data_IF_618390788911
#
_entry.id   IF_618390788911
#
_cell.length_a   1.000
_cell.length_b   1.000
_cell.length_c   1.000
_cell.angle_alpha   90.00
_cell.angle_beta   90.00
_cell.angle_gamma   90.00
#
_symmetry.space_group_name_H-M   'P 1'
#
loop_
_entity.id
_entity.type
_entity.pdbx_description
1 polymer ?
#
# COMPACT_ATOMS: atom_id res chain seq x y z
N UNK A 1 11.22 -8.77 -14.32
CA UNK A 1 12.38 -9.65 -14.27
C UNK A 1 13.32 -8.84 -12.90
N UNK A 2 13.98 -7.64 -13.27
CA UNK A 2 14.75 -7.02 -12.08
C UNK A 2 13.95 -6.35 -10.90
N UNK A 3 12.46 -6.37 -10.86
CA UNK A 3 12.08 -5.62 -10.16
C UNK A 3 11.40 -7.20 -9.10
N UNK A 4 10.70 -8.22 -9.65
CA UNK A 4 11.61 -9.41 -8.71
C UNK A 4 12.90 -9.69 -7.62
N UNK A 5 13.68 -9.59 -8.31
CA UNK A 5 14.96 -9.12 -7.49
C UNK A 5 15.24 -8.12 -6.45
N UNK A 6 14.06 -7.26 -6.04
CA UNK A 6 14.57 -6.67 -4.91
C UNK A 6 14.14 -7.57 -3.59
N UNK A 7 13.37 -8.04 -3.62
CA UNK A 7 13.80 -8.82 -1.99
C UNK A 7 14.73 -9.31 -2.13
N UNK A 8 15.40 -10.14 -2.71
CA UNK A 8 16.63 -10.76 -2.94
C UNK A 8 18.15 -9.72 -2.64
N UNK A 9 18.20 -8.67 -3.58
CA UNK A 9 18.43 -7.80 -3.50
C UNK A 9 18.62 -6.76 -1.35
N UNK A 10 17.15 -6.54 -1.47
CA UNK A 10 17.29 -6.19 0.45
C UNK A 10 17.79 -7.37 0.99
N UNK A 11 17.14 -8.16 1.12
CA UNK A 11 18.16 -9.24 1.96
C UNK A 11 19.60 -9.63 1.93
N UNK A 12 19.81 -9.78 0.61
CA UNK A 12 21.97 -9.10 0.41
C UNK A 12 22.51 -7.94 1.02
N UNK A 13 21.50 -7.16 0.95
CA UNK A 13 21.71 -6.09 1.80
C UNK A 13 21.74 -5.93 3.20
N UNK A 14 20.58 -6.80 3.39
CA UNK A 14 20.84 -7.06 5.21
C UNK A 14 21.53 -7.57 5.91
N UNK A 15 22.23 -8.59 5.02
CA UNK A 15 23.39 -9.73 5.33
C UNK A 15 24.96 -8.38 5.28
N UNK A 16 24.60 -7.80 4.01
CA UNK A 16 26.07 -6.88 4.25
C UNK A 16 26.11 -6.12 5.86
N UNK A 17 25.25 -5.68 5.57
CA UNK A 17 24.93 -4.71 7.21
C UNK A 17 25.27 -5.90 8.38
N UNK A 18 24.79 -6.90 8.98
CA UNK A 18 24.74 -7.51 9.26
C UNK A 18 26.51 -7.80 9.67
N UNK A 19 27.08 -7.81 11.03
CA UNK A 19 28.39 -7.14 11.14
C UNK A 19 28.82 -8.87 11.20
N UNK A 20 28.58 -9.47 11.17
CA UNK A 20 29.29 -11.18 11.48
C UNK A 20 29.06 -11.96 9.91
N UNK A 21 28.72 -11.38 8.93
CA UNK A 21 28.78 -12.61 7.48
C UNK A 21 30.47 -12.15 6.94
N UNK A 22 30.98 -11.03 6.97
CA UNK A 22 31.84 -10.63 6.50
C UNK A 22 32.87 -9.38 7.07
N UNK A 23 34.25 -10.17 7.53
CA UNK A 23 34.88 -9.59 8.24
C UNK A 23 35.75 -8.54 7.92
N UNK A 24 35.10 -7.68 6.63
CA UNK A 24 35.45 -6.77 5.79
C UNK A 24 35.33 -5.18 7.37
N UNK A 25 36.19 -4.14 6.42
CA UNK A 25 36.54 -3.22 6.90
C UNK A 25 34.70 -2.20 6.75
N UNK A 26 34.93 -1.42 7.79
CA UNK A 26 33.48 -0.31 7.59
C UNK A 26 33.50 0.15 6.21
N UNK A 27 34.71 0.22 6.03
CA UNK A 27 34.39 1.48 4.33
C UNK A 27 34.31 0.48 3.41
N UNK A 28 34.53 -0.57 3.21
CA UNK A 28 34.29 -1.39 1.70
C UNK A 28 32.51 -1.71 1.88
N UNK A 29 32.28 -2.35 3.51
CA UNK A 29 30.86 -2.73 3.49
C UNK A 29 30.01 -1.50 3.00
N UNK A 30 30.38 -0.39 3.54
CA UNK A 30 29.40 1.13 2.82
C UNK A 30 29.73 1.32 0.85
N UNK A 31 31.05 1.13 0.61
CA UNK A 31 31.29 1.22 -0.86
C UNK A 31 30.72 0.07 -1.74
N UNK A 32 30.67 -1.31 -1.01
CA UNK A 32 29.15 -2.22 -1.32
C UNK A 32 27.71 -1.48 -1.55
N UNK A 33 27.45 -1.12 -0.44
CA UNK A 33 25.94 -0.71 -0.59
C UNK A 33 25.93 0.54 -1.28
N UNK A 34 26.51 1.39 -1.39
CA UNK A 34 26.62 2.21 -2.40
C UNK A 34 26.35 2.05 -3.87
N UNK A 35 26.74 0.86 -3.81
CA UNK A 35 27.48 0.42 -5.42
C UNK A 35 26.38 -0.33 -5.56
N UNK A 36 25.72 -0.81 -4.87
CA UNK A 36 24.61 -1.83 -4.69
C UNK A 36 23.22 -0.81 -5.51
N UNK A 37 22.99 0.26 -4.10
CA UNK A 37 22.18 1.37 -4.35
C UNK A 37 22.08 2.06 -5.69
N UNK A 38 23.44 2.21 -6.08
CA UNK A 38 23.26 2.78 -7.63
C UNK A 38 22.92 1.69 -8.85
N UNK A 39 23.15 0.57 -8.74
CA UNK A 39 23.20 -0.99 -9.48
C UNK A 39 21.08 -0.63 -9.64
N UNK A 40 20.63 -0.71 -8.37
CA UNK A 40 19.25 -0.61 -8.19
C UNK A 40 18.46 0.39 -8.72
N UNK A 41 19.08 1.59 -8.69
CA UNK A 41 18.80 2.58 -8.84
C UNK A 41 18.79 3.05 -10.14
N UNK A 42 19.78 2.97 -11.31
CA UNK A 42 19.86 2.51 -12.47
C UNK A 42 18.87 1.27 -13.18
N UNK A 43 18.71 0.43 -12.52
CA UNK A 43 17.80 -0.68 -12.97
C UNK A 43 15.96 -0.35 -13.08
N UNK A 44 15.83 0.29 -11.81
CA UNK A 44 14.73 0.60 -11.46
C UNK A 44 14.35 2.17 -12.33
N UNK A 45 16.04 3.09 -12.99
CA UNK A 45 15.87 3.77 -14.30
C UNK A 45 15.27 3.10 -15.44
N UNK A 46 15.57 2.05 -15.81
CA UNK A 46 15.48 1.19 -17.12
C UNK A 46 14.40 0.45 -17.28
N UNK A 47 13.89 -0.14 -15.87
CA UNK A 47 12.78 -0.91 -15.91
C UNK A 47 11.57 0.09 -16.32
N UNK A 48 11.63 1.29 -16.01
CA UNK A 48 10.14 2.07 -16.18
C UNK A 48 10.30 2.79 -17.34
N UNK A 49 11.01 2.56 -18.56
CA UNK A 49 11.26 3.14 -20.39
C UNK A 49 9.88 2.37 -20.66
N UNK A 50 8.80 2.03 -20.65
CA UNK A 50 7.76 1.59 -21.06
C UNK A 50 7.34 3.02 -22.44
N UNK A 51 7.65 2.39 -23.75
CA UNK A 51 7.80 3.10 -24.99
C UNK A 51 5.87 3.74 -24.86
N UNK A 52 5.71 5.22 -25.19
CA UNK A 52 4.94 5.66 -25.17
C UNK A 52 5.22 6.89 -25.63
N UNK A 53 4.26 7.35 -26.82
CA UNK A 53 4.30 8.83 -26.96
C UNK A 53 4.66 10.46 -26.16
N UNK A 54 5.02 9.94 -25.15
CA UNK A 54 5.00 11.59 -24.08
C UNK A 54 6.41 11.10 -23.40
N UNK A 55 7.38 10.54 -24.31
CA UNK A 55 8.98 10.17 -23.99
C UNK A 55 9.44 11.77 -22.74
N UNK A 56 9.52 12.71 -23.79
CA UNK A 56 10.06 14.11 -22.79
C UNK A 56 9.69 14.09 -21.72
N UNK A 57 8.66 14.27 -21.32
CA UNK A 57 7.90 14.60 -19.96
C UNK A 57 8.29 13.06 -19.44
N UNK A 58 7.92 11.64 -19.65
CA UNK A 58 8.82 11.05 -18.82
C UNK A 58 10.16 11.27 -18.66
N UNK A 59 10.94 11.18 -19.54
CA UNK A 59 12.75 11.19 -18.96
C UNK A 59 12.38 12.26 -17.93
N UNK A 60 12.22 13.36 -18.39
CA UNK A 60 12.12 14.41 -17.23
C UNK A 60 11.81 14.06 -15.61
N UNK A 61 10.59 13.37 -15.68
CA UNK A 61 10.07 12.89 -14.48
C UNK A 61 11.21 11.82 -13.97
N UNK A 62 11.25 10.78 -14.93
CA UNK A 62 13.11 10.07 -14.13
C UNK A 62 14.21 10.55 -14.08
N UNK A 63 14.50 11.87 -14.73
CA UNK A 63 15.70 12.44 -14.24
C UNK A 63 15.45 13.11 -13.42
N UNK A 64 14.37 13.71 -12.74
CA UNK A 64 14.16 14.02 -11.26
C UNK A 64 13.83 13.73 -10.65
N UNK A 65 13.47 12.09 -10.64
CA UNK A 65 13.93 10.86 -9.81
C UNK A 65 14.99 10.47 -9.19
N UNK A 66 15.63 10.15 -10.47
CA UNK A 66 17.34 9.83 -9.91
C UNK A 66 18.05 10.84 -9.70
N UNK A 67 18.17 12.51 -9.62
CA UNK A 67 18.78 13.39 -8.86
C UNK A 67 17.67 13.18 -7.51
N UNK A 68 16.90 13.18 -7.45
CA UNK A 68 16.09 12.62 -6.38
C UNK A 68 17.20 11.89 -5.18
N UNK A 69 17.07 10.77 -5.72
CA UNK A 69 17.68 9.37 -4.89
C UNK A 69 19.46 9.94 -4.91
N UNK A 70 19.69 10.66 -5.42
CA UNK A 70 21.02 11.38 -5.41
C UNK A 70 21.45 12.75 -4.88
N UNK A 71 20.77 12.95 -5.06
CA UNK A 71 20.48 14.21 -3.60
C UNK A 71 20.35 13.68 -2.39
N UNK A 72 19.55 12.94 -2.03
CA UNK A 72 19.28 12.17 -0.74
C UNK A 72 20.37 11.43 -0.41
N UNK A 73 21.20 10.93 -1.21
CA UNK A 73 22.52 9.68 -0.64
C UNK A 73 23.61 11.38 -0.70
N UNK A 74 23.40 12.22 -1.50
CA UNK A 74 24.73 13.20 -1.13
C UNK A 74 24.80 14.44 0.27
N UNK A 75 22.93 13.85 0.75
CA UNK A 75 22.96 14.39 2.57
C UNK A 75 24.10 14.01 3.05
N UNK A 76 23.87 12.35 3.20
CA UNK A 76 24.64 11.56 3.48
C UNK A 76 26.33 11.24 3.28
N UNK A 77 26.27 11.44 2.60
CA UNK A 77 27.98 10.87 2.29
C UNK A 77 28.61 11.97 2.23
N UNK A 78 28.20 13.78 1.70
CA UNK A 78 28.99 15.05 2.10
C UNK A 78 29.24 15.42 3.24
N UNK A 79 28.86 14.81 4.62
CA UNK A 79 29.05 14.99 6.12
C UNK A 79 30.45 14.15 5.78
N UNK A 80 30.60 13.09 5.14
CA UNK A 80 31.34 11.94 5.32
C UNK A 80 32.80 11.82 4.60
N UNK A 81 32.58 12.71 3.26
CA UNK A 81 33.50 13.38 2.27
C UNK A 81 34.25 14.63 3.01
N UNK A 82 33.77 15.77 3.98
CA UNK A 82 33.57 16.73 4.50
C UNK A 82 35.02 16.30 5.81
N UNK A 83 34.61 14.69 6.19
CA UNK A 83 34.89 14.86 7.59
C UNK A 83 36.58 13.86 7.02
N UNK A 84 36.68 13.07 5.64
CA UNK A 84 37.54 12.70 5.27
C UNK A 84 38.72 13.61 4.64
N UNK A 85 37.91 14.85 3.51
CA UNK A 85 38.86 16.07 3.23
C UNK A 85 39.43 16.81 4.37
N UNK A 86 38.73 16.94 5.51
CA UNK A 86 39.71 17.83 6.82
C UNK A 86 40.61 16.06 7.52
N UNK A 87 40.32 15.12 7.09
CA UNK A 87 41.93 14.32 7.72
C UNK A 87 42.78 14.23 6.75
N UNK A 88 42.69 14.38 5.58
CA UNK A 88 43.19 14.33 4.25
C UNK A 88 43.98 15.51 4.07
N UNK A 89 44.05 16.83 4.77
CA UNK A 89 44.84 17.94 4.82
C UNK A 89 44.40 18.28 3.25
N UNK A 90 43.29 17.91 2.50
CA UNK A 90 42.86 18.64 1.18
C UNK A 90 42.86 20.05 1.67
N UNK A 91 43.33 21.35 0.44
CA UNK A 91 42.67 22.67 1.36
C UNK A 91 41.60 22.68 0.76
N UNK A 92 41.41 23.84 2.00
CA UNK A 92 39.85 24.03 2.29
C UNK A 92 38.85 24.90 1.32
N UNK A 93 39.50 24.96 0.30
CA UNK A 93 39.01 26.13 -1.16
C UNK A 93 38.21 25.26 -1.71
N UNK A 94 38.92 23.74 -2.04
CA UNK A 94 38.20 23.10 -2.30
C UNK A 94 37.45 21.98 -2.00
N UNK A 95 37.42 21.78 -0.55
CA UNK A 95 36.36 21.57 0.60
C UNK A 95 34.90 22.00 0.65
N UNK A 96 35.65 23.47 0.77
CA UNK A 96 34.59 24.36 0.66
C UNK A 96 33.99 24.68 -0.54
N UNK A 97 33.90 24.93 -1.97
CA UNK A 97 33.05 24.45 -3.02
C UNK A 97 32.47 23.66 -3.27
N UNK A 98 33.08 22.30 -2.66
CA UNK A 98 32.24 21.16 -2.91
C UNK A 98 30.98 21.32 -1.82
N UNK A 99 31.40 21.43 -1.19
CA UNK A 99 30.34 21.55 0.07
C UNK A 99 29.05 22.56 -0.26
N UNK A 100 29.43 23.83 -0.63
CA UNK A 100 28.55 24.85 -1.10
C UNK A 100 27.87 24.61 -2.19
N UNK A 101 28.17 23.83 -3.22
CA UNK A 101 28.10 23.29 -4.27
C UNK A 101 26.66 21.90 -3.60
N UNK A 102 26.84 20.93 -3.36
CA UNK A 102 25.98 20.12 -2.61
C UNK A 102 25.30 20.63 -2.10
N UNK A 103 25.17 21.78 -0.87
CA UNK A 103 24.34 22.45 -0.35
C UNK A 103 23.12 22.84 -0.56
N UNK A 104 23.54 23.60 -1.89
CA UNK A 104 22.87 24.85 -2.92
C UNK A 104 21.90 23.36 -4.21
N UNK A 105 22.21 22.39 -4.28
CA UNK A 105 21.75 21.00 -5.10
C UNK A 105 20.99 20.63 -4.15
N UNK A 106 21.21 20.29 -2.74
CA UNK A 106 19.95 20.22 -1.92
C UNK A 106 18.82 21.10 -1.35
N UNK A 107 19.58 22.31 -1.18
CA UNK A 107 17.82 23.42 -1.16
C UNK A 107 16.97 23.42 -2.72
N UNK A 108 17.79 23.57 -3.62
CA UNK A 108 16.97 23.51 -4.92
C UNK A 108 15.84 22.18 -5.28
N UNK A 109 16.78 21.11 -4.39
CA UNK A 109 15.54 19.95 -4.63
C UNK A 109 14.92 19.93 -3.49
N UNK A 110 14.92 20.16 -2.08
CA UNK A 110 13.93 20.89 -1.56
C UNK A 110 12.88 21.26 -1.32
N UNK A 111 12.88 22.71 -2.46
CA UNK A 111 11.93 23.25 -3.16
C UNK A 111 11.16 23.05 -4.28
N UNK A 112 12.03 22.15 -5.00
CA UNK A 112 11.21 21.34 -6.33
C UNK A 112 10.36 20.52 -6.33
N UNK A 113 11.00 19.26 -5.53
CA UNK A 113 11.25 18.09 -5.45
C UNK A 113 9.50 17.24 -4.04
N UNK A 114 8.78 16.94 -5.23
CA UNK A 114 7.48 16.43 -4.40
C UNK A 114 7.24 14.87 -4.15
N UNK A 115 7.32 14.59 -2.91
CA UNK A 115 7.71 13.48 -2.69
C UNK A 115 7.10 12.25 -3.45
N UNK A 116 5.12 12.49 -3.65
CA UNK A 116 4.24 12.01 -4.09
C UNK A 116 4.38 11.84 -5.69
N UNK A 117 4.71 13.12 -6.20
CA UNK A 117 5.00 12.88 -7.63
C UNK A 117 6.64 12.28 -8.18
N UNK A 118 7.41 11.90 -7.76
CA UNK A 118 8.39 11.05 -7.59
C UNK A 118 8.25 9.85 -7.08
N UNK A 119 7.69 9.23 -6.33
CA UNK A 119 7.44 8.25 -5.89
C UNK A 119 6.74 7.20 -7.45
N UNK A 120 6.72 5.78 -6.82
CA UNK A 120 6.51 4.92 -7.71
C UNK A 120 5.09 5.11 -7.92
N UNK A 121 3.96 5.95 -6.62
CA UNK A 121 2.67 5.30 -7.04
C UNK A 121 1.95 6.03 -7.99
N UNK A 122 2.15 6.87 -8.71
CA UNK A 122 1.19 7.34 -9.79
C UNK A 122 1.31 6.47 -11.13
N UNK A 123 2.33 5.86 -11.07
CA UNK A 123 2.77 4.87 -11.94
C UNK A 123 1.90 3.53 -11.84
N UNK A 124 1.91 3.12 -10.37
CA UNK A 124 1.06 1.74 -10.14
C UNK A 124 -0.36 2.11 -10.36
N UNK A 125 -0.47 3.11 -9.76
CA UNK A 125 -2.29 4.03 -9.92
C UNK A 125 -2.94 4.10 -11.32
N UNK A 126 -1.96 4.50 -12.07
CA UNK A 126 -2.31 4.50 -13.85
C UNK A 126 -2.09 3.17 -14.41
N UNK A 127 -1.34 1.51 -13.54
CA UNK A 127 -1.18 0.86 -14.19
C UNK A 127 -2.96 0.18 -13.27
N UNK A 128 -3.08 0.48 -12.65
CA UNK A 128 -4.66 -0.37 -12.03
C UNK A 128 -5.50 -0.02 -12.82
N UNK A 129 -5.53 1.72 -13.08
CA UNK A 129 -7.06 1.92 -13.82
C UNK A 129 -6.91 1.78 -15.35
N UNK A 130 -6.08 1.21 -15.39
CA UNK A 130 -5.76 0.52 -17.11
C UNK A 130 -5.68 -0.80 -16.75
N UNK A 131 -5.73 -1.63 -16.20
CA UNK A 131 -5.72 -2.65 -16.03
C UNK A 131 -7.58 -3.13 -15.39
N UNK A 132 -8.21 -2.31 -14.41
CA UNK A 132 -9.63 -2.22 -14.24
C UNK A 132 -10.23 -0.86 -14.92
N UNK A 133 -11.36 -1.59 -15.54
CA UNK A 133 -12.39 -0.29 -16.25
C UNK A 133 -13.86 -0.92 -15.39
N UNK A 134 -14.20 0.76 -15.01
CA UNK A 134 -15.52 1.00 -14.61
C UNK A 134 -16.34 1.18 -15.39
N UNK A 135 -17.40 -0.45 -15.94
CA UNK A 135 -18.14 -0.87 -16.82
C UNK A 135 -17.65 -0.85 -18.96
N UNK A 136 -18.56 -1.56 -19.07
CA UNK A 136 -20.27 -0.75 -20.17
C UNK A 136 -20.69 -2.29 -20.49
N UNK A 137 -21.90 -2.44 -20.20
CA UNK A 137 -22.88 -2.14 -21.37
C UNK A 137 -24.00 -1.57 -21.86
N UNK A 138 -24.11 -0.54 -22.78
CA UNK A 138 -25.39 -0.45 -23.03
C UNK A 138 -24.79 0.51 -24.40
N UNK A 139 -26.09 0.33 -25.74
CA UNK A 139 -25.29 0.72 -26.63
C UNK A 139 -25.41 2.39 -26.75
N UNK A 140 -23.82 3.36 -26.71
CA UNK A 140 -24.13 4.63 -26.68
C UNK A 140 -23.55 5.02 -25.21
N UNK A 141 -23.09 4.31 -23.87
CA UNK A 141 -22.53 4.64 -22.90
C UNK A 141 -21.24 4.42 -23.00
N UNK A 142 -19.75 5.68 -22.59
CA UNK A 142 -18.49 5.29 -22.31
C UNK A 142 -18.11 4.81 -21.25
N UNK A 143 -17.18 4.18 -21.49
CA UNK A 143 -16.50 3.59 -20.39
C UNK A 143 -15.38 4.01 -19.51
N UNK A 144 -16.31 3.91 -18.17
CA UNK A 144 -15.11 5.04 -17.30
C UNK A 144 -14.41 4.42 -16.51
N UNK A 145 -13.04 5.04 -16.67
CA UNK A 145 -11.95 4.89 -15.66
C UNK A 145 -11.76 4.80 -14.58
N UNK A 146 -11.12 4.23 -13.46
CA UNK A 146 -11.46 4.67 -12.00
C UNK A 146 -10.26 5.70 -12.02
N UNK A 147 -9.68 5.88 -12.53
CA UNK A 147 -9.14 7.73 -12.46
C UNK A 147 -9.71 9.04 -12.85
N UNK A 148 -11.01 8.57 -13.01
CA UNK A 148 -12.37 9.63 -13.58
C UNK A 148 -13.54 9.30 -12.11
N UNK A 149 -13.44 7.80 -11.18
CA UNK A 149 -14.13 7.86 -10.27
C UNK A 149 -13.65 8.96 -8.89
N UNK A 150 -13.92 9.58 -8.25
CA UNK A 150 -14.16 10.21 -7.47
C UNK A 150 -14.50 9.54 -6.13
N UNK A 151 -13.98 9.69 -4.92
CA UNK A 151 -14.78 9.10 -3.36
C UNK A 151 -15.60 9.33 -3.38
N UNK A 152 -16.52 10.17 -3.52
CA UNK A 152 -17.82 10.93 -3.48
C UNK A 152 -18.98 9.42 -4.10
N UNK A 153 -18.32 9.28 -5.80
CA UNK A 153 -19.22 8.74 -6.15
C UNK A 153 -19.32 7.20 -5.95
N UNK A 154 -18.50 7.12 -4.77
CA UNK A 154 -18.51 5.69 -4.54
C UNK A 154 -19.38 5.04 -4.09
N UNK A 155 -20.51 6.08 -3.43
CA UNK A 155 -21.59 5.89 -2.35
C UNK A 155 -23.23 5.93 -3.42
N UNK A 156 -23.96 5.38 -3.12
CA UNK A 156 -25.39 5.58 -3.65
C UNK A 156 -26.38 4.71 -2.61
N UNK A 157 -27.59 5.54 -2.65
CA UNK A 157 -28.90 5.09 -1.46
C UNK A 157 -28.92 3.45 -1.43
N UNK A 158 -28.84 3.02 -2.87
CA UNK A 158 -29.34 1.22 -3.27
C UNK A 158 -27.88 0.28 -3.25
N UNK A 159 -26.79 0.96 -3.42
CA UNK A 159 -25.88 0.53 -3.32
C UNK A 159 -24.39 0.30 -1.79
N UNK A 160 -23.75 -0.89 -1.64
CA UNK A 160 -22.86 -0.79 -0.89
C UNK A 160 -22.02 0.33 -0.94
N UNK A 161 -21.30 1.18 0.22
CA UNK A 161 -20.78 1.95 0.25
C UNK A 161 -19.24 1.53 -0.30
N UNK A 162 -18.18 1.88 -0.99
CA UNK A 162 -17.19 1.34 -0.81
C UNK A 162 -16.10 2.33 0.24
N UNK A 163 -15.11 1.12 1.05
CA UNK A 163 -14.31 1.23 1.90
C UNK A 163 -13.09 0.51 1.26
N UNK A 164 -12.05 1.61 1.49
CA UNK A 164 -10.65 1.51 1.07
C UNK A 164 -9.41 1.76 2.56
N UNK A 165 -9.34 0.05 2.61
CA UNK A 165 -8.76 -0.13 4.09
C UNK A 165 -7.60 0.33 3.39
N UNK A 166 -6.97 1.21 4.45
CA UNK A 166 -5.10 1.35 4.19
C UNK A 166 -4.28 1.45 5.85
N UNK A 167 -3.26 1.28 5.65
CA UNK A 167 -2.18 2.11 7.04
C UNK A 167 -1.95 2.98 6.87
N UNK A 168 -2.06 3.71 8.08
CA UNK A 168 -1.02 5.26 8.69
C UNK A 168 -0.32 4.35 9.23
N UNK A 169 1.25 4.57 8.80
CA UNK A 169 2.46 4.87 9.64
C UNK A 169 2.58 5.49 10.96
N UNK A 170 3.11 4.95 11.78
CA UNK A 170 2.73 5.70 13.08
C UNK A 170 4.29 5.30 13.77
N UNK A 171 5.21 6.20 15.10
CA UNK A 171 5.82 5.61 15.72
C UNK A 171 4.90 4.41 16.94
N UNK A 172 6.12 3.68 17.41
CA UNK A 172 5.56 2.08 17.82
C UNK A 172 4.25 2.82 19.00
N UNK A 173 4.96 4.24 19.62
CA UNK A 173 4.50 4.03 20.91
C UNK A 173 2.97 5.56 20.61
N UNK A 174 2.99 5.27 19.72
CA UNK A 174 1.46 6.02 18.89
C UNK A 174 0.67 4.66 18.29
N UNK A 175 1.02 3.54 18.03
CA UNK A 175 0.11 2.10 18.20
C UNK A 175 -0.48 1.98 18.99
N UNK A 176 -1.91 1.49 18.78
CA UNK A 176 -2.53 1.34 20.05
C UNK A 176 -1.99 -0.66 20.38
N UNK A 177 -1.30 -1.21 19.50
CA UNK A 177 -0.59 -2.32 19.31
C UNK A 177 0.79 -2.71 19.24
N UNK A 178 1.59 -1.14 19.19
CA UNK A 178 2.94 -0.88 19.16
C UNK A 178 3.63 -1.80 17.92
N UNK A 179 2.60 -2.22 16.64
CA UNK A 179 3.34 -2.44 15.42
C UNK A 179 3.44 -1.15 14.95
N UNK A 180 3.98 0.18 15.11
CA UNK A 180 4.15 1.16 14.37
C UNK A 180 3.11 1.41 13.08
N UNK A 181 1.90 0.90 13.13
CA UNK A 181 0.87 1.33 12.17
C UNK A 181 -0.55 1.37 12.76
N UNK A 182 -1.74 1.96 12.30
CA UNK A 182 -3.17 1.80 12.58
C UNK A 182 -3.89 1.86 11.18
N UNK A 183 -5.06 1.63 11.62
CA UNK A 183 -6.07 1.49 9.93
C UNK A 183 -6.33 3.05 9.41
N UNK A 184 -6.46 3.08 8.52
CA UNK A 184 -6.68 4.21 7.79
C UNK A 184 -7.83 4.28 6.57
N UNK A 185 -8.77 4.74 6.97
CA UNK A 185 -10.18 4.22 5.72
C UNK A 185 -10.43 5.50 4.69
N UNK A 186 -10.77 5.13 3.84
CA UNK A 186 -11.59 6.10 2.62
C UNK A 186 -13.01 5.48 2.33
N UNK A 187 -13.61 6.40 2.90
CA UNK A 187 -15.11 6.10 2.79
C UNK A 187 -15.86 7.45 1.87
N UNK A 188 -16.88 7.65 1.19
CA UNK A 188 -17.36 8.87 0.50
C UNK A 188 -17.96 9.35 1.58
N UNK A 189 -18.27 9.65 2.73
CA UNK A 189 -18.71 10.34 4.00
C UNK A 189 -17.18 10.67 5.16
N UNK A 190 -16.49 9.78 4.95
CA UNK A 190 -15.41 9.95 5.83
C UNK A 190 -13.67 9.35 5.52
N UNK A 191 -12.60 10.37 5.67
CA UNK A 191 -11.43 9.79 5.80
C UNK A 191 -10.65 10.13 6.77
N UNK A 192 -10.11 8.84 7.38
CA UNK A 192 -9.45 8.56 8.92
C UNK A 192 -9.29 7.18 9.09
N UNK A 193 -9.08 7.21 11.04
CA UNK A 193 -9.13 5.93 11.16
C UNK A 193 -10.12 6.51 12.15
N UNK A 194 -11.21 5.49 12.38
CA UNK A 194 -12.28 5.73 13.19
C UNK A 194 -11.47 5.43 14.39
N UNK A 195 -11.93 6.45 15.38
CA UNK A 195 -11.45 6.30 16.85
C UNK A 195 -10.10 7.60 16.88
N UNK A 196 -9.80 7.12 16.14
CA UNK A 196 -7.86 7.84 16.27
C UNK A 196 -8.07 8.99 15.81
N UNK A 197 -8.61 9.51 14.34
CA UNK A 197 -8.78 10.40 13.54
C UNK A 197 -10.02 10.40 12.25
N UNK A 198 -10.46 11.33 12.25
CA UNK A 198 -11.98 11.38 10.84
C UNK A 198 -12.13 12.97 10.37
N UNK A 199 -11.89 12.69 9.52
CA UNK A 199 -12.32 14.20 8.85
C UNK A 199 -13.49 13.56 7.73
N UNK A 200 -14.56 14.70 7.25
CA UNK A 200 -15.29 14.54 6.29
C UNK A 200 -14.25 14.56 4.93
N UNK A 201 -15.22 13.80 4.16
CA UNK A 201 -14.10 13.65 2.62
C UNK A 201 -14.61 14.42 1.95
N UNK A 202 -15.16 15.13 1.86
CA UNK A 202 -15.24 16.66 1.19
C UNK A 202 -14.20 17.57 1.10
N UNK A 203 -13.66 17.46 2.82
CA UNK A 203 -12.58 18.25 3.01
C UNK A 203 -11.47 17.78 3.09
N UNK A 204 -11.58 16.80 2.79
CA UNK A 204 -10.00 15.91 2.71
C UNK A 204 -10.09 16.02 0.84
N UNK A 205 -9.01 17.44 0.11
CA UNK A 205 -8.57 17.50 -1.14
C UNK A 205 -7.18 17.22 -1.31
N UNK A 206 -6.84 16.21 -1.22
CA UNK A 206 -5.63 15.07 -0.53
C UNK A 206 -5.45 14.36 -2.05
N UNK A 207 -6.39 13.08 -2.24
CA UNK A 207 -6.51 12.04 -3.04
C UNK A 207 -7.98 12.54 -4.11
N UNK A 208 -7.71 12.44 -5.38
CA UNK A 208 -8.82 12.97 -6.30
C UNK A 208 -9.60 12.01 -7.06
N UNK A 209 -8.56 10.59 -6.87
CA UNK A 209 -9.37 9.17 -7.90
C UNK A 209 -8.79 7.97 -7.16
N UNK A 210 -10.38 6.92 -6.99
CA UNK A 210 -10.28 6.01 -6.51
C UNK A 210 -9.27 5.07 -7.25
N UNK A 211 -8.62 5.19 -8.15
CA UNK A 211 -7.46 4.31 -8.66
C UNK A 211 -6.04 4.80 -7.95
N UNK A 212 -5.83 5.94 -7.16
CA UNK A 212 -4.98 6.60 -6.24
C UNK A 212 -4.75 6.03 -5.06
N UNK A 213 -6.23 5.72 -4.09
CA UNK A 213 -7.02 4.97 -3.16
C UNK A 213 -6.53 3.33 -3.25
N UNK A 214 -6.96 3.13 -4.40
CA UNK A 214 -6.63 1.62 -4.39
C UNK A 214 -5.17 1.10 -4.32
N UNK A 215 -4.36 1.81 -5.30
CA UNK A 215 -2.89 1.77 -5.54
C UNK A 215 -2.46 2.41 -3.57
N UNK A 216 -3.16 2.89 -3.15
CA UNK A 216 -2.28 3.44 -1.51
C UNK A 216 -2.30 2.20 -1.02
N UNK A 217 -3.93 1.71 -0.88
CA UNK A 217 -4.62 0.47 0.07
C UNK A 217 -3.88 -0.97 -0.62
N UNK A 218 -2.91 -0.89 -1.64
CA UNK A 218 -2.45 -1.92 -2.33
C UNK A 218 -0.55 -1.47 -2.22
N UNK A 219 -0.23 -0.71 -1.47
CA UNK A 219 0.95 -0.53 -1.29
C UNK A 219 1.85 -1.27 -0.47
N UNK A 220 2.20 -2.40 -1.10
CA UNK A 220 3.22 -3.38 -0.67
C UNK A 220 4.54 -3.14 -0.54
N UNK A 221 5.03 -2.07 -1.45
CA UNK A 221 6.25 -1.57 -0.82
C UNK A 221 6.19 -0.53 -0.63
N UNK A 222 6.68 -0.21 0.74
CA UNK A 222 6.89 1.09 1.65
C UNK A 222 8.10 1.26 2.09
N UNK A 223 8.70 2.22 2.64
CA UNK A 223 9.44 2.28 3.55
C UNK A 223 9.40 1.96 4.98
N UNK A 224 8.23 2.28 5.11
CA UNK A 224 7.35 1.91 6.87
C UNK A 224 6.41 0.85 6.25
N UNK A 225 6.52 -0.36 6.49
CA UNK A 225 5.43 -1.82 6.64
C UNK A 225 4.42 -2.01 7.86
N UNK A 226 4.79 -1.19 8.88
CA UNK A 226 4.32 -1.46 10.29
C UNK A 226 5.33 -2.45 10.68
N UNK A 227 4.32 -3.87 10.98
CA UNK A 227 5.91 -4.83 12.18
C UNK A 227 6.34 -5.45 11.24
N UNK A 228 6.47 -5.12 9.58
CA UNK A 228 7.67 -5.87 8.70
C UNK A 228 8.42 -4.61 8.45
N UNK A 229 8.53 -4.24 9.18
CA UNK A 229 9.86 -2.89 8.64
C UNK A 229 10.69 -3.22 9.63
N UNK A 230 12.23 -3.22 8.45
CA UNK A 230 13.20 -3.49 8.87
C UNK A 230 14.20 -1.61 9.20
N UNK A 231 14.88 -1.75 10.14
CA UNK A 231 15.47 -0.64 10.10
C UNK A 231 16.34 -0.53 8.90
N UNK A 232 17.25 -1.20 8.16
CA UNK A 232 17.57 -1.04 6.83
C UNK A 232 16.90 -0.97 5.95
N UNK A 233 15.84 -1.85 5.62
CA UNK A 233 15.12 -1.90 4.14
C UNK A 233 14.38 -0.12 4.32
N UNK A 234 13.95 0.32 5.77
CA UNK A 234 13.31 1.46 5.44
C UNK A 234 14.12 2.82 4.86
N UNK A 235 15.20 2.65 5.76
CA UNK A 235 16.32 3.63 5.12
C UNK A 235 16.74 3.77 3.39
N UNK A 236 17.08 2.12 3.04
CA UNK A 236 17.30 1.98 1.73
C UNK A 236 16.05 2.00 0.69
N UNK A 237 14.82 2.07 1.02
CA UNK A 237 13.58 2.29 0.08
C UNK A 237 13.06 3.79 0.39
N UNK A 238 13.29 4.46 1.39
CA UNK A 238 14.09 5.93 1.59
C UNK A 238 14.34 6.38 0.59
N UNK A 239 15.33 6.18 1.08
CA UNK A 239 16.84 7.31 0.37
C UNK A 239 16.85 6.50 -1.37
N UNK A 240 15.96 5.27 -1.95
CA UNK A 240 15.53 5.13 -3.12
C UNK A 240 14.95 5.70 -3.43
N UNK A 241 13.80 6.57 -2.66
CA UNK A 241 12.13 6.70 -3.38
C UNK A 241 11.77 5.63 -4.32
N UNK A 242 11.73 4.62 -3.13
CA UNK A 242 11.10 2.45 -4.12
C UNK A 242 9.71 3.12 -2.83
N UNK A 243 8.86 3.92 -2.99
CA UNK A 243 7.70 3.66 -2.19
C UNK A 243 6.36 3.54 -3.55
N UNK A 244 5.32 2.84 -2.89
CA UNK A 244 4.24 2.97 -3.29
C UNK A 244 3.71 3.52 -2.48
N UNK A 245 3.30 3.93 -1.05
CA UNK A 245 2.30 4.66 -0.37
C UNK A 245 2.53 5.89 -0.73
N UNK A 246 1.75 6.57 -0.14
CA UNK A 246 1.31 8.03 -0.02
C UNK A 246 1.55 9.06 0.74
N UNK A 247 2.09 9.95 0.76
CA UNK A 247 2.01 11.21 2.26
C UNK A 247 0.65 11.70 1.84
N UNK A 248 -0.06 12.14 2.67
CA UNK A 248 -1.38 12.69 2.43
C UNK A 248 -1.72 14.21 3.78
N UNK A 249 -2.49 15.27 3.38
CA UNK A 249 -2.63 15.61 4.43
C UNK A 249 -2.97 15.29 5.64
N UNK A 250 -2.52 15.75 6.87
CA UNK A 250 -2.78 15.02 8.51
C UNK A 250 -5.06 15.54 8.51
N UNK A 251 -6.17 15.21 8.51
CA UNK A 251 -7.06 15.52 8.47
C UNK A 251 -7.60 15.90 9.83
N UNK A 252 -6.71 15.83 11.25
CA UNK A 252 -6.66 16.33 12.16
C UNK A 252 -5.43 18.47 12.20
N UNK A 253 -5.31 18.30 10.72
CA UNK A 253 -4.51 19.70 10.79
C UNK A 253 -5.16 19.90 9.79
N UNK A 254 -6.13 20.52 9.66
CA UNK A 254 -6.77 21.07 8.67
C UNK A 254 -6.19 22.60 8.20
N UNK A 255 -5.18 22.89 6.97
CA UNK A 255 -4.46 23.87 6.91
C UNK A 255 -5.12 24.89 7.04
N UNK A 256 -4.42 25.93 7.96
CA UNK A 256 -4.89 27.63 7.98
C UNK A 256 -4.52 28.49 6.91
N UNK A 257 -5.52 29.23 6.02
CA UNK A 257 -4.65 30.10 4.63
C UNK A 257 -3.90 30.96 5.51
N UNK A 258 -2.69 30.89 6.35
CA UNK A 258 -1.89 31.78 6.46
C UNK A 258 -1.86 32.69 5.40
N UNK A 259 -2.33 34.05 5.98
CA UNK A 259 -1.71 35.56 5.11
C UNK A 259 -0.13 35.60 4.41
N UNK A 260 -0.05 35.68 3.38
CA UNK A 260 1.11 35.15 2.32
C UNK A 260 1.91 36.47 2.43
N UNK A 261 3.41 36.24 2.67
CA UNK A 261 4.05 37.67 2.30
C UNK A 261 5.47 36.89 0.94
N UNK A 262 5.15 35.45 0.01
CA UNK A 262 5.63 35.24 -0.43
C UNK A 262 4.79 34.98 -1.89
N UNK A 263 5.33 34.95 -3.17
CA UNK A 263 4.87 34.43 -4.49
C UNK A 263 4.49 32.98 -4.31
N UNK A 264 3.32 32.56 -4.59
CA UNK A 264 2.26 31.28 -4.58
C UNK A 264 3.44 29.46 -5.10
N UNK A 265 3.75 30.25 -6.17
CA UNK A 265 4.65 28.94 -6.66
C UNK A 265 5.79 28.22 -6.02
N UNK A 266 6.77 29.75 -5.01
CA UNK A 266 7.72 29.17 -3.95
C UNK A 266 7.30 28.35 -3.09
N UNK A 267 6.15 28.73 -2.89
CA UNK A 267 5.38 28.27 -1.09
C UNK A 267 4.69 26.95 -1.66
N UNK A 268 4.56 26.80 -2.41
CA UNK A 268 3.71 25.38 -3.01
C UNK A 268 4.14 24.33 -2.92
N UNK A 269 6.15 24.24 -3.40
CA UNK A 269 6.64 23.12 -3.14
C UNK A 269 6.97 23.31 -1.13
N UNK A 270 6.75 23.76 -0.82
CA UNK A 270 7.00 23.88 0.81
C UNK A 270 5.72 23.26 1.62
N UNK A 271 4.34 23.13 0.98
CA UNK A 271 2.94 22.81 1.10
C UNK A 271 3.12 21.21 1.39
N UNK A 272 3.75 20.84 0.17
CA UNK A 272 3.84 19.46 -0.16
C UNK A 272 4.69 18.97 0.96
N UNK A 273 4.40 17.83 0.68
CA UNK A 273 5.80 16.23 1.27
C UNK A 273 7.15 16.30 1.01
N UNK A 274 7.61 17.35 1.40
CA UNK A 274 9.22 17.52 0.70
C UNK A 274 10.20 16.70 0.91
N UNK A 275 11.45 16.91 0.84
CA UNK A 275 12.64 15.65 1.32
C UNK A 275 12.75 15.51 2.79
N UNK A 276 12.06 16.38 3.89
CA UNK A 276 12.27 16.47 4.98
C UNK A 276 10.93 15.54 5.53
N UNK A 277 10.19 15.20 4.54
CA UNK A 277 9.08 14.04 5.10
C UNK A 277 9.52 12.99 4.76
N UNK A 278 10.57 12.90 4.27
CA UNK A 278 10.92 11.40 3.41
C UNK A 278 12.64 10.63 4.73
N UNK A 279 12.96 12.24 5.12
CA UNK A 279 14.06 12.21 5.89
C UNK A 279 13.28 11.33 7.40
N UNK A 280 12.08 11.98 7.67
CA UNK A 280 11.74 11.24 8.58
C UNK A 280 10.70 10.09 8.21
N UNK A 281 10.85 9.35 7.26
CA UNK A 281 10.09 7.98 6.66
C UNK A 281 11.68 7.32 6.87
N UNK A 282 12.80 7.62 6.48
CA UNK A 282 13.68 7.08 6.59
C UNK A 282 14.07 6.62 7.89
N UNK A 283 13.95 7.87 8.63
CA UNK A 283 14.17 7.50 10.52
C UNK A 283 13.46 6.68 11.33
N UNK A 284 12.06 6.69 10.56
CA UNK A 284 10.74 6.19 11.02
C UNK A 284 10.05 7.13 12.28
N UNK A 285 10.74 8.78 12.16
CA UNK A 285 9.81 9.71 12.85
C UNK A 285 8.57 10.00 11.92
N UNK A 286 7.68 8.62 12.20
CA UNK A 286 5.77 8.94 11.77
C UNK A 286 4.96 9.15 13.03
N UNK A 287 4.24 10.17 12.82
CA UNK A 287 3.53 10.62 13.43
C UNK A 287 2.19 11.81 13.29
N UNK A 288 0.94 10.80 13.75
CA UNK A 288 -0.40 11.90 13.69
C UNK A 288 -0.53 13.23 14.84
N UNK A 289 0.49 13.56 15.07
CA UNK A 289 0.78 15.07 14.88
C UNK A 289 1.40 15.90 14.00
N UNK A 290 2.06 15.51 12.63
CA UNK A 290 2.71 16.18 11.80
C UNK A 290 1.27 16.73 11.01
N UNK A 291 2.18 17.69 10.16
CA UNK A 291 1.03 18.23 9.45
C UNK A 291 0.84 16.87 8.40
N UNK A 292 1.61 15.84 7.92
CA UNK A 292 1.33 15.18 6.79
C UNK A 292 1.50 13.49 7.45
N UNK A 293 0.67 13.05 7.10
CA UNK A 293 0.56 10.98 7.48
C UNK A 293 1.10 10.41 6.21
N UNK A 294 1.83 9.29 6.74
CA UNK A 294 1.97 8.36 5.44
C UNK A 294 1.09 7.19 5.62
N UNK A 295 0.68 7.00 4.59
CA UNK A 295 -0.27 6.18 4.41
C UNK A 295 0.42 4.55 3.17
N UNK A 296 0.38 3.48 3.72
CA UNK A 296 0.60 2.76 2.89
C UNK A 296 -0.42 1.63 3.20
N UNK A 297 0.06 0.38 2.61
CA UNK A 297 -0.80 -1.32 2.37
C UNK A 297 -1.76 -1.38 3.32
N UNK A 298 -2.77 -1.51 3.48
CA UNK A 298 -3.48 -2.12 4.23
C UNK A 298 -3.48 -3.33 5.15
N UNK A 299 -2.83 -4.29 4.19
CA UNK A 299 -2.49 -5.53 4.97
C UNK A 299 -1.02 -5.48 6.13
N UNK A 300 -0.39 -4.18 6.28
CA UNK A 300 0.66 -3.69 7.01
C UNK A 300 -0.24 -3.76 8.81
N UNK A 301 -1.51 -3.61 8.37
CA UNK A 301 -1.96 -4.02 9.73
C UNK A 301 -3.35 -4.49 9.65
N UNK A 302 -4.34 -4.54 8.79
CA UNK A 302 -5.12 -5.62 8.75
C UNK A 302 -5.26 -6.18 7.03
N UNK A 303 -5.06 -7.28 6.97
CA UNK A 303 -4.65 -7.93 5.31
C UNK A 303 -6.09 -8.42 5.19
N UNK A 304 -7.41 -8.25 5.70
CA UNK A 304 -8.45 -9.06 5.52
C UNK A 304 -9.76 -7.46 5.22
N UNK A 305 -9.68 -6.17 6.11
CA UNK A 305 -10.86 -5.06 6.18
C UNK A 305 -11.78 -5.67 6.69
N UNK A 306 -11.62 -6.92 7.07
CA UNK A 306 -13.13 -7.34 8.05
C UNK A 306 -13.30 -6.23 9.37
N UNK A 307 -11.82 -6.03 10.28
CA UNK A 307 -12.60 -4.94 10.99
C UNK A 307 -12.68 -4.03 11.56
N UNK A 308 -12.94 -3.49 9.66
CA UNK A 308 -13.74 -2.14 9.72
C UNK A 308 -14.91 -1.94 10.10
N UNK A 309 -15.54 -3.36 9.10
CA UNK A 309 -16.65 -3.71 8.85
C UNK A 309 -17.35 -4.30 10.11
N UNK A 310 -16.75 -4.99 11.02
CA UNK A 310 -17.08 -4.85 12.43
C UNK A 310 -17.32 -4.02 13.17
N UNK A 311 -16.71 -3.16 12.55
CA UNK A 311 -16.36 -1.45 13.76
C UNK A 311 -17.71 -0.81 13.47
N UNK A 312 -18.66 -0.87 11.89
CA UNK A 312 -20.14 -1.16 11.53
C UNK A 312 -20.94 -1.94 12.16
N UNK A 313 -20.28 -2.39 13.23
CA UNK A 313 -21.42 -3.46 13.80
C UNK A 313 -22.35 -4.47 12.70
N UNK A 314 -21.53 -4.71 11.08
CA UNK A 314 -22.35 -5.61 10.74
C UNK A 314 -22.13 -7.25 10.96
N UNK A 315 -23.36 -7.87 10.54
CA UNK A 315 -23.43 -8.64 11.13
C UNK A 315 -23.78 -10.06 10.31
N UNK A 316 -23.77 -9.50 8.70
CA UNK A 316 -23.05 -10.40 7.94
C UNK A 316 -21.83 -10.36 6.94
N UNK A 317 -20.54 -11.23 6.93
CA UNK A 317 -19.53 -10.19 6.52
C UNK A 317 -19.11 -11.86 5.35
N UNK A 318 -18.68 -11.63 4.57
CA UNK A 318 -18.27 -12.38 3.24
C UNK A 318 -16.39 -11.75 3.22
N UNK A 319 -15.78 -12.74 3.76
CA UNK A 319 -14.30 -12.09 3.62
C UNK A 319 -13.40 -13.15 2.79
N UNK A 320 -12.93 -12.30 1.73
CA UNK A 320 -11.96 -13.52 0.78
C UNK A 320 -10.47 -13.29 1.09
N UNK A 321 -10.22 -14.74 1.53
CA UNK A 321 -8.98 -14.76 1.88
C UNK A 321 -8.06 -15.43 0.65
N UNK A 322 -7.31 -14.26 0.27
CA UNK A 322 -6.13 -14.56 -1.17
C UNK A 322 -4.98 -14.52 -0.68
N UNK A 323 -4.75 -14.87 0.75
CA UNK A 323 -3.58 -15.00 1.46
C UNK A 323 -2.56 -16.35 0.73
N UNK A 324 -0.98 -15.70 0.71
CA UNK A 324 -0.27 -16.83 0.24
C UNK A 324 0.91 -17.05 1.45
N UNK A 325 0.04 -17.88 2.48
CA UNK A 325 0.90 -18.67 3.40
C UNK A 325 0.52 -20.41 3.46
N UNK A 326 1.67 -20.88 3.72
CA UNK A 326 1.40 -22.49 3.56
C UNK A 326 0.55 -22.96 4.46
N UNK A 327 0.13 -22.42 5.48
CA UNK A 327 -1.05 -22.74 6.18
C UNK A 327 -2.13 -22.11 6.02
N UNK A 328 -2.10 -20.68 5.82
CA UNK A 328 -3.42 -19.95 5.32
C UNK A 328 -4.14 -19.83 6.82
N UNK A 329 -3.52 -19.78 7.63
CA UNK A 329 -3.96 -19.36 9.33
C UNK A 329 -3.41 -18.13 9.45
N UNK A 330 -2.35 -17.94 9.30
CA UNK A 330 -1.98 -16.59 9.74
C UNK A 330 -2.73 -15.17 9.53
N UNK A 331 -2.70 -15.06 8.42
CA UNK A 331 -3.87 -14.01 8.68
C UNK A 331 -5.20 -13.75 8.96
N UNK A 332 -5.93 -15.31 8.97
CA UNK A 332 -7.25 -15.28 9.97
C UNK A 332 -6.90 -15.17 11.31
N UNK A 333 -5.52 -15.93 11.69
CA UNK A 333 -5.66 -15.60 13.75
C UNK A 333 -5.54 -14.31 14.09
N UNK A 334 -4.86 -13.58 13.60
CA UNK A 334 -4.19 -12.12 12.76
C UNK A 334 -5.90 -11.12 13.51
N UNK A 335 -6.56 -12.10 12.38
CA UNK A 335 -7.71 -10.90 11.94
C UNK A 335 -8.77 -10.75 13.20
N UNK A 336 -9.15 -12.70 14.08
CA UNK A 336 -9.48 -12.73 15.00
C UNK A 336 -9.03 -12.13 16.09
N UNK A 337 -7.61 -11.93 16.50
CA UNK A 337 -6.71 -11.27 17.51
C UNK A 337 -6.70 -9.77 17.60
N UNK A 338 -6.89 -9.15 16.27
CA UNK A 338 -7.20 -7.62 16.48
C UNK A 338 -8.69 -7.24 16.16
N UNK A 339 -9.79 -8.25 15.97
CA UNK A 339 -11.17 -8.17 16.31
C UNK A 339 -11.39 -7.75 17.91
N UNK A 340 -10.77 -9.01 18.06
CA UNK A 340 -10.95 -9.05 19.56
C UNK A 340 -10.15 -7.81 20.86
N UNK A 341 -9.18 -7.07 20.40
CA UNK A 341 -8.16 -6.45 20.88
C UNK A 341 -8.66 -5.07 20.82
N UNK A 342 -9.37 -5.13 19.43
CA UNK A 342 -9.77 -3.48 18.85
C UNK A 342 -11.37 -3.09 19.64
N UNK A 343 -12.28 -4.26 19.05
CA UNK A 343 -13.50 -4.15 19.80
C UNK A 343 -13.74 -4.94 20.41
N UNK A 344 -13.43 -6.06 20.89
CA UNK A 344 -14.08 -6.83 22.09
C UNK A 344 -15.07 -7.63 21.56
N UNK A 345 -14.97 -7.94 20.04
CA UNK A 345 -15.51 -9.06 19.28
C UNK A 345 -14.70 -10.45 19.50
N UNK A 346 -16.10 -11.41 20.06
CA UNK A 346 -15.43 -13.22 19.85
C UNK A 346 -15.74 -13.65 18.90
N UNK A 347 -15.16 -14.77 18.81
CA UNK A 347 -15.35 -15.58 17.97
C UNK A 347 -15.51 -16.89 18.27
N UNK A 348 -16.43 -17.55 17.79
CA UNK A 348 -16.77 -19.05 18.26
C UNK A 348 -15.82 -20.18 17.46
N UNK A 349 -14.90 -19.82 17.01
CA UNK A 349 -13.38 -20.75 16.39
C UNK A 349 -12.51 -20.94 17.07
N UNK A 350 -12.63 -22.07 18.05
CA UNK A 350 -11.36 -22.90 18.77
C UNK A 350 -10.99 -23.82 17.50
N UNK A 351 -9.75 -23.39 17.32
CA UNK A 351 -8.85 -24.42 16.86
C UNK A 351 -9.26 -24.76 15.51
N UNK A 352 -10.42 -25.33 14.94
CA UNK A 352 -10.48 -26.19 13.88
C UNK A 352 -10.46 -25.41 12.38
N UNK A 353 -10.34 -24.31 12.58
CA UNK A 353 -10.25 -23.18 11.62
C UNK A 353 -8.52 -23.47 10.97
N UNK A 354 -7.63 -23.57 12.37
CA UNK A 354 -6.12 -24.15 11.89
C UNK A 354 -6.12 -25.12 10.68
N UNK A 355 -6.98 -26.33 11.14
CA UNK A 355 -6.94 -27.66 10.23
C UNK A 355 -8.19 -27.66 9.07
N UNK A 356 -8.87 -26.93 8.71
CA UNK A 356 -9.95 -26.76 7.75
C UNK A 356 -9.33 -26.74 6.53
N UNK A 357 -9.86 -27.58 5.47
CA UNK A 357 -9.41 -27.58 4.12
C UNK A 357 -10.34 -26.70 3.51
N UNK A 358 -11.49 -26.70 4.26
CA UNK A 358 -12.85 -26.37 3.31
C UNK A 358 -12.54 -24.59 2.24
N UNK A 359 -12.89 -24.19 1.00
CA UNK A 359 -13.44 -23.33 0.37
C UNK A 359 -14.02 -22.37 1.19
N UNK A 360 -14.83 -23.14 1.77
CA UNK A 360 -15.77 -21.82 2.47
C UNK A 360 -15.74 -22.40 3.89
N UNK A 361 -15.73 -21.28 5.22
CA UNK A 361 -15.95 -21.44 6.22
C UNK A 361 -17.04 -20.98 6.75
N UNK A 362 -17.94 -20.91 7.61
CA UNK A 362 -18.77 -20.05 8.22
C UNK A 362 -18.09 -19.57 9.88
N UNK A 363 -18.18 -18.57 10.43
CA UNK A 363 -18.01 -18.74 11.53
C UNK A 363 -18.80 -17.60 12.46
N UNK A 364 -18.97 -17.95 13.49
CA UNK A 364 -20.03 -17.37 14.52
C UNK A 364 -19.45 -16.11 15.29
N UNK A 365 -19.54 -15.29 15.18
CA UNK A 365 -19.17 -14.29 16.14
C UNK A 365 -20.31 -13.28 17.20
N UNK A 366 -19.61 -12.84 17.92
CA UNK A 366 -20.56 -11.75 18.82
C UNK A 366 -19.88 -10.46 19.24
N UNK A 367 -20.97 -9.28 19.43
CA UNK A 367 -20.34 -8.38 19.97
C UNK A 367 -20.18 -7.89 21.44
N UNK A 368 -19.54 -6.92 22.16
CA UNK A 368 -19.11 -7.01 23.41
C UNK A 368 -20.68 -6.62 24.38
N UNK A 369 -21.73 -6.20 23.54
CA UNK A 369 -22.90 -5.51 23.87
C UNK A 369 -24.17 -6.63 23.64
N UNK A 370 -23.78 -7.40 23.13
CA UNK A 370 -24.61 -8.39 22.73
C UNK A 370 -25.16 -9.45 23.88
N UNK A 371 -26.62 -9.60 23.60
CA UNK A 371 -27.21 -10.51 25.06
C UNK A 371 -27.65 -11.96 24.02
N UNK A 372 -28.29 -12.85 24.77
CA UNK A 372 -28.67 -13.42 24.30
C UNK A 372 -30.34 -13.74 23.41
N UNK A 373 -30.45 -12.18 23.13
CA UNK A 373 -31.92 -11.89 22.19
C UNK A 373 -30.94 -11.31 21.23
N UNK A 374 -29.93 -10.74 20.90
CA UNK A 374 -29.13 -10.33 19.86
C UNK A 374 -28.89 -11.40 18.84
N UNK A 375 -28.90 -10.38 17.13
CA UNK A 375 -28.97 -11.24 15.92
C UNK A 375 -27.89 -11.98 16.53
N UNK A 376 -27.00 -13.66 15.91
CA UNK A 376 -26.04 -13.84 15.81
C UNK A 376 -25.30 -13.25 14.62
N UNK A 377 -23.47 -12.75 14.99
CA UNK A 377 -22.57 -12.43 13.72
C UNK A 377 -22.45 -13.68 13.13
N UNK A 378 -22.26 -13.66 11.44
CA UNK A 378 -21.55 -14.68 11.08
C UNK A 378 -20.53 -13.99 10.11
N UNK A 379 -18.94 -14.42 9.96
CA UNK A 379 -18.50 -14.60 9.11
C UNK A 379 -17.78 -15.63 7.76
N UNK A 380 -18.41 -15.09 6.55
CA UNK A 380 -18.51 -16.03 5.92
C UNK A 380 -16.87 -16.07 5.70
N UNK A 381 -15.99 -17.06 5.49
CA UNK A 381 -14.80 -17.28 4.85
C UNK A 381 -14.46 -17.50 3.85
N UNK A 382 -14.40 -16.56 2.41
CA UNK A 382 -14.09 -17.64 1.19
C UNK A 382 -12.02 -17.91 1.06
N UNK A 383 -12.06 -18.76 1.32
CA UNK A 383 -10.66 -19.31 1.12
C UNK A 383 -10.47 -19.55 -0.54
N UNK A 384 -8.71 -19.09 -0.82
CA UNK A 384 -8.74 -19.38 -1.88
C UNK A 384 -8.24 -20.86 -2.09
N UNK A 385 -8.78 -22.09 -1.35
CA UNK A 385 -8.73 -23.35 -1.60
C UNK A 385 -8.81 -23.88 -2.96
N UNK A 386 -8.15 -25.18 -3.45
CA UNK A 386 -8.63 -25.84 -4.37
C UNK A 386 -9.41 -27.12 -3.50
N UNK A 387 -10.16 -27.19 -4.07
CA UNK A 387 -11.48 -28.71 -4.05
C UNK A 387 -11.68 -28.95 -4.99
N UNK A 388 -11.95 -30.61 -4.86
CA UNK A 388 -12.51 -31.41 -6.02
C UNK A 388 -13.89 -30.66 -6.40
N UNK A 389 -14.65 -30.27 -5.58
CA UNK A 389 -15.71 -29.51 -6.36
C UNK A 389 -15.53 -28.46 -6.47
N UNK A 390 -14.62 -27.92 -7.27
CA UNK A 390 -14.17 -26.69 -8.31
C UNK A 390 -15.02 -27.17 -9.69
N UNK A 391 -15.55 -26.33 -10.35
CA UNK A 391 -15.39 -26.49 -12.02
C UNK A 391 -13.96 -27.84 -12.32
N UNK A 392 -13.96 -28.41 -13.50
CA UNK A 392 -13.25 -29.34 -14.06
C UNK A 392 -12.12 -28.65 -14.63
N UNK A 393 -12.33 -27.49 -15.15
CA UNK A 393 -11.27 -26.71 -15.84
C UNK A 393 -10.47 -26.06 -14.81
N UNK A 394 -10.99 -25.74 -13.48
CA UNK A 394 -10.33 -25.30 -12.85
C UNK A 394 -9.56 -26.43 -12.13
N UNK A 395 -9.86 -27.12 -11.81
CA UNK A 395 -9.32 -28.09 -11.31
C UNK A 395 -7.91 -29.10 -11.81
N UNK A 396 -8.31 -28.96 -13.59
CA UNK A 396 -7.02 -29.40 -14.18
C UNK A 396 -6.00 -28.46 -14.16
N UNK A 397 -6.34 -26.83 -14.25
CA UNK A 397 -5.52 -25.61 -13.92
C UNK A 397 -4.55 -25.98 -12.90
N UNK A 398 -5.15 -25.59 -11.43
CA UNK A 398 -4.43 -26.25 -10.15
C UNK A 398 -3.76 -27.35 -10.38
N UNK A 399 -3.83 -28.53 -11.01
CA UNK A 399 -3.40 -29.48 -10.64
C UNK A 399 -1.69 -29.34 -12.23
N UNK A 400 -2.25 -28.78 -13.38
CA UNK A 400 -1.06 -28.74 -14.25
C UNK A 400 0.36 -27.73 -13.86
N UNK A 401 0.73 -27.64 -12.67
CA UNK A 401 1.59 -26.99 -12.00
C UNK A 401 1.64 -25.31 -12.52
N UNK A 402 0.19 -25.09 -12.36
CA UNK A 402 0.31 -23.46 -12.84
C UNK A 402 0.81 -22.89 -11.17
N UNK A 403 0.98 -21.83 -10.91
CA UNK A 403 1.27 -21.12 -9.88
C UNK A 403 -0.51 -21.17 -9.40
N UNK A 404 -1.47 -21.41 -9.93
CA UNK A 404 -2.90 -21.19 -9.46
C UNK A 404 -3.31 -21.87 -8.22
N UNK A 405 -4.36 -21.11 -7.50
CA UNK A 405 -4.76 -19.89 -7.23
C UNK A 405 -3.88 -19.10 -6.50
N UNK A 406 -2.38 -19.65 -6.28
CA UNK A 406 -1.59 -19.09 -5.68
C UNK A 406 -0.16 -17.99 -6.33
N UNK A 407 -0.57 -17.43 -7.03
CA UNK A 407 0.26 -16.22 -7.48
C UNK A 407 0.85 -15.70 -6.70
N UNK A 408 2.04 -15.37 -6.29
CA UNK A 408 2.54 -14.26 -5.44
C UNK A 408 2.76 -13.16 -6.01
N UNK A 409 2.60 -11.97 -5.05
CA UNK A 409 2.39 -10.80 -5.19
C UNK A 409 3.48 -9.63 -5.53
N UNK A 410 4.88 -10.57 -6.00
CA UNK A 410 5.61 -10.77 -6.81
C UNK A 410 5.53 -10.97 -8.57
N UNK A 411 4.64 -11.66 -8.72
CA UNK A 411 4.78 -11.93 -10.22
C UNK A 411 2.57 -10.69 -10.45
N UNK A 412 3.39 -10.59 -11.40
CA UNK A 412 2.51 -9.37 -11.69
C UNK A 412 1.80 -9.67 -13.02
N UNK A 413 2.37 -10.40 -13.94
CA UNK A 413 2.05 -10.96 -15.18
C UNK A 413 1.30 -11.72 -15.46
N UNK A 414 0.34 -12.27 -15.15
CA UNK A 414 -1.05 -12.78 -15.65
C UNK A 414 -1.40 -12.97 -16.99
N UNK A 415 -1.77 -13.83 -17.16
CA UNK A 415 -1.88 -14.04 -18.84
C UNK A 415 -3.86 -14.43 -18.67
N UNK A 416 -4.09 -13.95 -20.36
CA UNK A 416 -5.78 -13.76 -19.95
C UNK A 416 -5.99 -14.93 -19.59
N UNK A 417 -5.72 -16.06 -20.00
CA UNK A 417 -5.90 -17.64 -18.98
C UNK A 417 -6.04 -17.68 -17.71
N UNK A 418 -4.96 -17.07 -17.38
CA UNK A 418 -5.04 -17.21 -15.73
C UNK A 418 -5.97 -15.58 -15.20
N UNK A 419 -6.63 -14.74 -15.63
CA UNK A 419 -7.20 -13.41 -15.41
C UNK A 419 -8.77 -14.47 -15.82
N UNK A 420 -9.34 -15.09 -16.59
CA UNK A 420 -10.36 -15.65 -16.43
C UNK A 420 -10.62 -16.60 -15.69
N UNK A 421 -9.45 -17.69 -15.16
CA UNK A 421 -9.74 -18.57 -14.36
C UNK A 421 -9.78 -18.07 -13.10
N UNK A 422 -9.31 -16.93 -12.79
CA UNK A 422 -9.28 -16.33 -10.96
C UNK A 422 -10.61 -15.60 -11.08
N UNK A 423 -11.67 -15.27 -12.29
CA UNK A 423 -12.96 -14.54 -12.54
C UNK A 423 -13.84 -15.90 -12.77
N UNK A 424 -13.59 -17.01 -12.82
CA UNK A 424 -14.42 -18.66 -12.64
C UNK A 424 -14.49 -18.29 -11.13
N UNK A 425 -13.43 -18.60 -10.41
CA UNK A 425 -12.65 -19.35 -9.61
C UNK A 425 -13.67 -18.10 -8.07
N UNK A 426 -13.49 -17.01 -8.36
CA UNK A 426 -14.08 -15.89 -8.19
C UNK A 426 -15.52 -16.17 -7.90
N UNK A 427 -16.36 -16.48 -9.03
CA UNK A 427 -17.84 -16.95 -9.55
C UNK A 427 -17.96 -17.64 -8.15
N UNK A 428 -17.30 -19.33 -8.65
CA UNK A 428 -17.70 -20.21 -8.10
C UNK A 428 -17.42 -19.94 -6.36
N UNK A 429 -16.40 -19.76 -5.65
CA UNK A 429 -16.50 -19.65 -4.51
C UNK A 429 -17.54 -18.88 -3.61
N UNK A 430 -17.71 -17.71 -4.56
CA UNK A 430 -18.65 -16.48 -4.39
C UNK A 430 -19.95 -17.27 -3.84
N UNK A 431 -20.78 -18.29 -4.86
CA UNK A 431 -21.57 -19.05 -4.62
C UNK A 431 -22.12 -19.97 -3.62
N UNK A 432 -20.56 -20.34 -3.41
CA UNK A 432 -20.50 -21.71 -2.25
C UNK A 432 -20.31 -20.81 -0.76
N UNK A 433 -20.18 -19.42 -1.09
CA UNK A 433 -19.88 -18.59 0.09
C UNK A 433 -21.69 -18.55 0.23
N UNK A 434 -22.52 -18.28 -0.47
CA UNK A 434 -24.04 -17.34 -0.07
C UNK A 434 -24.76 -19.07 0.25
N UNK A 435 -24.56 -20.08 -0.44
CA UNK A 435 -25.34 -21.19 0.23
C UNK A 435 -24.73 -21.50 1.26
N UNK A 436 -23.16 -21.28 2.20
CA UNK A 436 -22.96 -21.44 3.13
C UNK A 436 -23.59 -20.30 4.01
N UNK A 437 -24.23 -18.98 3.60
CA UNK A 437 -24.48 -18.07 4.33
C UNK A 437 -26.02 -18.40 4.46
N UNK A 438 -26.64 -19.51 4.05
CA UNK A 438 -28.29 -19.69 3.92
C UNK A 438 -28.88 -18.05 2.81
N UNK A 439 -28.38 -17.57 2.36
CA UNK A 439 -28.79 -16.67 1.18
C UNK A 439 -28.93 -17.37 -0.08
N UNK A 440 -30.11 -17.44 -0.81
CA UNK A 440 -30.25 -18.14 -1.85
C UNK A 440 -29.34 -17.50 -3.08
N UNK A 441 -28.52 -17.93 -3.87
CA UNK A 441 -27.55 -18.03 -4.87
C UNK A 441 -29.01 -17.18 -5.85
N UNK A 442 -28.92 -15.76 -6.43
CA UNK A 442 -29.60 -14.84 -7.30
C UNK A 442 -29.78 -15.98 -8.55
N UNK A 443 -31.19 -16.17 -8.95
CA UNK A 443 -31.94 -16.70 -9.47
C UNK A 443 -30.57 -16.32 -10.97
N UNK A 444 -30.51 -16.53 -11.99
CA UNK A 444 -29.56 -16.32 -13.44
C UNK A 444 -30.83 -15.30 -13.72
N UNK A 445 -32.16 -15.11 -13.47
CA UNK A 445 -32.89 -13.73 -14.76
C UNK A 445 -32.18 -12.85 -14.45
N UNK A 446 -31.65 -12.01 -15.78
CA UNK A 446 -30.97 -11.02 -15.53
C UNK A 446 -31.56 -9.76 -14.78
N UNK A 447 -30.71 -9.16 -14.01
CA UNK A 447 -30.63 -8.06 -13.34
C UNK A 447 -31.05 -6.76 -14.52
N UNK A 448 -32.18 -6.55 -14.79
CA UNK A 448 -33.17 -6.11 -15.53
C UNK A 448 -32.91 -4.43 -14.22
N UNK A 449 -31.70 -3.85 -14.41
CA UNK A 449 -31.84 -2.28 -14.24
C UNK A 449 -32.96 -1.84 -14.85
N UNK A 450 -33.86 -1.27 -13.91
CA UNK A 450 -35.10 -0.98 -14.95
C UNK A 450 -34.26 1.05 -14.37
N UNK A 451 -34.04 1.37 -15.61
CA UNK A 451 -33.83 3.07 -15.77
C UNK A 451 -34.74 3.30 -15.78
N UNK A 452 -35.35 4.27 -14.79
CA UNK A 452 -36.43 5.06 -15.00
C UNK A 452 -36.14 6.20 -16.17
N UNK A 453 -37.40 6.64 -16.95
CA UNK A 453 -37.54 7.30 -18.34
C UNK A 453 -37.45 8.52 -17.85
#
# INVERSE_FOLDING_TARGET
MILLLIPDIVVIGTHILDARVFGASAGVRLAVLLALLLVVSLAVFRTQSSFSLNWFRQVGLQIIRLLFTISMIAIVVLPLLLVIGQASQSPYAATGIVASVALAILLLFGCLVHANKTSLHSLYSRRLSRAYVVRAPGKGEQAVGLSEVGLHDTCAEDLPALLVCAAVNLREIESAQGEGCASFVFSADYVGSAGLVEAEAKQFNAVNTVADLVAASGAAIAPNMGRYTSRASRLALALMNLRLGLWLQNPLSPSSPRRRLLPRWLVTGWRQPGPLFTWREAFGELSLGHTFVFVSDGGHWDNSGVVELLRRRCRTIFAVDASVDEARVGNLLRLISLARTELGVEFDSDGRLLESRAPVERVRFAYPDDDETSPAGYLILLRTHVSPEMPSDLVALATDRSAFPRHSTLNQFLCARDVDAYIAFGRWLFQSGLVAADLLPPRCDAVRVRVRS
#
